data_IF_017635501627
#
_entry.id   IF_017635501627
#
_cell.length_a   1.000
_cell.length_b   1.000
_cell.length_c   1.000
_cell.angle_alpha   90.00
_cell.angle_beta   90.00
_cell.angle_gamma   90.00
#
_symmetry.space_group_name_H-M   'P 1'
#
loop_
_entity.id
_entity.type
_entity.pdbx_description
1 polymer ?
#
# COMPACT_ATOMS: atom_id res chain seq x y z
N UNK A 1 -5.68 -14.52 -0.84
CA UNK A 1 -5.40 -13.83 0.02
C UNK A 1 -4.82 -12.48 -0.73
N UNK A 2 -5.60 -11.41 -0.14
CA UNK A 2 -4.57 -9.92 -0.79
C UNK A 2 -3.16 -10.04 -0.52
N UNK A 3 -2.32 -9.15 -1.07
CA UNK A 3 -0.86 -8.70 -1.09
C UNK A 3 -1.61 -7.82 0.89
N UNK A 4 -1.23 -8.41 1.54
CA UNK A 4 -1.62 -7.96 2.92
C UNK A 4 -1.00 -6.47 3.09
N UNK A 5 -0.38 -6.10 2.79
CA UNK A 5 0.29 -4.69 2.49
C UNK A 5 -0.73 -3.55 2.06
N UNK A 6 -1.87 -3.89 1.06
CA UNK A 6 -2.23 -2.51 0.01
C UNK A 6 -3.42 -2.35 1.54
N UNK A 7 -4.45 -3.50 1.75
CA UNK A 7 -5.17 -3.36 2.97
C UNK A 7 -4.52 -2.56 4.31
N UNK A 8 -3.80 -3.05 4.55
CA UNK A 8 -2.93 -2.60 5.80
C UNK A 8 -2.73 -0.82 5.67
N UNK A 9 -2.57 -0.69 4.65
CA UNK A 9 -2.51 1.15 4.49
C UNK A 9 -4.05 0.94 4.43
N UNK A 10 -4.98 0.96 4.04
CA UNK A 10 -6.31 1.26 4.51
C UNK A 10 -7.30 0.97 5.62
N UNK A 11 -6.40 0.24 6.49
CA UNK A 11 -6.81 -0.12 7.81
C UNK A 11 -6.23 1.11 8.77
N UNK A 12 -4.62 0.64 8.46
CA UNK A 12 -4.22 2.52 9.10
C UNK A 12 -5.00 3.33 9.16
N UNK A 13 -5.12 3.70 8.21
CA UNK A 13 -5.47 5.29 8.16
C UNK A 13 -7.12 5.18 8.39
N UNK A 14 -7.90 3.74 8.32
CA UNK A 14 -8.94 3.92 8.94
C UNK A 14 -9.03 4.08 10.64
N UNK A 15 -8.14 3.78 11.15
CA UNK A 15 -7.51 3.49 11.92
C UNK A 15 -7.84 4.53 13.07
N UNK A 16 -6.87 5.50 11.48
CA UNK A 16 -6.20 6.86 12.89
C UNK A 16 -7.46 7.39 11.99
N UNK A 17 -8.28 7.50 11.75
CA UNK A 17 -9.62 7.96 11.08
C UNK A 17 -10.63 7.74 12.45
N UNK A 18 -10.99 6.54 12.78
CA UNK A 18 -11.39 6.40 14.22
C UNK A 18 -11.25 6.96 15.05
N UNK A 19 -9.66 7.00 15.49
CA UNK A 19 -9.37 7.48 16.65
C UNK A 19 -9.08 9.34 16.86
N UNK A 20 -9.45 9.66 15.49
CA UNK A 20 -9.34 11.64 15.61
C UNK A 20 -10.60 11.89 15.06
N UNK A 21 -11.26 11.11 14.63
CA UNK A 21 -12.57 11.80 13.47
C UNK A 21 -13.70 12.34 14.05
N UNK A 22 -13.96 12.28 15.60
CA UNK A 22 -14.67 12.37 16.55
C UNK A 22 -14.32 14.37 16.65
N UNK A 23 -12.91 14.63 17.20
CA UNK A 23 -12.75 15.57 16.77
C UNK A 23 -12.55 16.76 15.88
N UNK A 24 -12.18 15.98 14.65
CA UNK A 24 -11.86 16.55 13.22
C UNK A 24 -12.82 16.02 12.26
N UNK A 25 -13.93 16.34 12.06
CA UNK A 25 -14.62 16.42 10.93
C UNK A 25 -14.15 16.36 9.35
N UNK A 26 -13.46 16.75 9.10
CA UNK A 26 -12.46 16.93 7.79
C UNK A 26 -11.63 15.64 7.45
N UNK A 27 -11.81 14.43 8.86
CA UNK A 27 -11.51 13.36 8.38
C UNK A 27 -12.42 12.36 7.79
N UNK A 28 -13.64 12.85 7.89
CA UNK A 28 -15.07 11.93 7.08
C UNK A 28 -14.79 11.99 5.87
N UNK A 29 -13.44 11.49 5.46
CA UNK A 29 -13.43 11.01 3.78
C UNK A 29 -13.38 9.32 3.70
N UNK A 30 -14.17 9.03 2.29
CA UNK A 30 -13.73 7.80 2.23
C UNK A 30 -12.73 7.33 1.19
N UNK A 31 -12.47 8.21 0.46
CA UNK A 31 -11.11 7.96 0.01
C UNK A 31 -9.65 8.08 0.58
N UNK A 32 -8.93 6.78 0.72
CA UNK A 32 -7.95 6.84 1.51
C UNK A 32 -6.85 7.43 1.18
N UNK A 33 -7.15 7.82 0.34
CA UNK A 33 -5.47 8.71 -0.44
C UNK A 33 -5.91 10.64 0.17
N UNK A 34 -7.23 10.74 0.24
CA UNK A 34 -7.51 12.25 0.77
C UNK A 34 -7.49 12.05 2.30
N UNK A 35 -7.70 10.95 3.00
CA UNK A 35 -7.67 11.25 4.34
C UNK A 35 -6.57 10.80 4.80
N UNK A 36 -5.91 10.47 4.49
CA UNK A 36 -3.92 10.19 4.44
C UNK A 36 -3.61 11.56 4.50
N UNK A 37 -3.92 12.24 3.18
CA UNK A 37 -3.64 13.77 3.19
C UNK A 37 -3.70 14.62 4.65
N UNK A 38 -5.20 14.43 4.72
CA UNK A 38 -5.54 15.30 5.47
C UNK A 38 -5.31 14.91 6.82
N UNK A 39 -5.12 13.53 7.57
CA UNK A 39 -4.13 13.09 8.15
C UNK A 39 -2.96 14.07 8.18
N UNK A 40 -2.25 13.96 7.49
CA UNK A 40 -0.40 14.87 7.64
C UNK A 40 -0.96 16.30 7.18
N UNK A 41 -1.83 16.83 6.69
CA UNK A 41 -2.41 18.34 7.78
C UNK A 41 -2.56 18.58 8.59
N UNK A 42 -3.41 17.89 9.38
CA UNK A 42 -3.86 18.22 10.86
C UNK A 42 -2.61 17.76 11.77
N UNK A 43 -1.56 17.20 11.11
CA UNK A 43 -0.38 17.21 11.83
C UNK A 43 -0.49 15.57 12.90
N UNK A 44 -1.66 14.87 12.37
CA UNK A 44 -1.53 13.44 13.16
C UNK A 44 -0.54 12.78 12.33
N UNK A 45 -0.09 12.45 11.04
CA UNK A 45 0.98 12.15 10.49
C UNK A 45 1.91 13.27 10.31
N UNK A 46 3.03 12.69 10.86
CA UNK A 46 4.14 13.14 10.36
C UNK A 46 4.68 13.43 8.83
N UNK A 47 4.88 14.02 8.25
CA UNK A 47 5.51 14.68 6.94
C UNK A 47 5.60 13.26 6.12
N UNK A 48 6.94 12.63 6.71
CA UNK A 48 7.46 11.77 7.04
C UNK A 48 7.12 10.34 6.67
N UNK A 49 6.06 10.13 7.40
CA UNK A 49 4.65 9.07 7.87
C UNK A 49 4.39 9.02 6.33
N UNK A 50 3.67 10.63 6.22
CA UNK A 50 2.83 10.69 5.27
C UNK A 50 3.36 10.12 3.90
N UNK A 51 5.29 10.67 3.69
CA UNK A 51 5.54 10.23 2.77
C UNK A 51 5.61 8.87 2.12
N UNK A 52 6.27 8.08 3.32
CA UNK A 52 6.37 6.96 3.12
C UNK A 52 5.24 5.84 3.09
N UNK A 53 3.54 5.90 3.44
CA UNK A 53 2.49 5.19 3.63
C UNK A 53 1.87 5.70 2.00
N UNK A 54 2.35 7.11 1.64
CA UNK A 54 1.67 7.38 -0.12
C UNK A 54 2.61 6.84 -0.97
N UNK A 55 4.08 5.91 -0.87
CA UNK A 55 4.68 5.48 -1.90
C UNK A 55 4.32 4.31 -1.57
N UNK A 56 4.13 3.42 -0.34
CA UNK A 56 3.75 2.18 -0.47
C UNK A 56 2.22 1.79 -1.09
N UNK A 57 1.38 2.58 -0.26
CA UNK A 57 0.28 2.66 -1.17
C UNK A 57 0.11 2.69 -2.64
N UNK A 58 0.66 3.64 -3.25
CA UNK A 58 1.01 3.88 -4.57
C UNK A 58 1.67 2.75 -5.49
N UNK A 59 2.49 2.04 -5.11
CA UNK A 59 3.59 0.42 -5.12
C UNK A 59 2.50 -0.28 -5.05
N UNK A 60 1.79 -0.57 -4.38
CA UNK A 60 0.96 -1.60 -3.90
C UNK A 60 -0.81 -1.60 -4.96
N UNK A 61 -1.57 -0.14 -4.96
CA UNK A 61 -2.37 -0.63 -5.98
C UNK A 61 -1.51 -0.72 -7.54
N UNK A 62 -0.27 -0.01 -7.68
CA UNK A 62 0.26 -0.37 -8.96
C UNK A 62 0.41 -2.02 -9.02
N UNK A 63 0.86 -2.76 -8.24
CA UNK A 63 0.99 -4.18 -8.08
C UNK A 63 -0.18 -4.92 -8.29
N UNK A 64 -1.47 -4.82 -6.94
CA UNK A 64 -2.93 -5.14 -7.62
C UNK A 64 -3.32 -5.10 -9.05
N UNK A 65 -2.93 -3.83 -9.56
CA UNK A 65 -3.51 -3.54 -10.91
C UNK A 65 -3.09 -4.24 -12.04
N UNK A 66 -1.67 -4.43 -11.77
CA UNK A 66 -0.64 -5.54 -12.49
C UNK A 66 -1.13 -6.65 -12.81
N UNK A 67 -1.38 -7.13 -11.05
CA UNK A 67 -1.88 -8.78 -10.73
C UNK A 67 -3.16 -9.04 -11.85
N UNK A 68 -4.04 -8.15 -11.76
CA UNK A 68 -5.44 -8.34 -12.23
C UNK A 68 -4.83 -8.14 -13.86
N UNK A 69 -4.06 -7.63 -14.44
CA UNK A 69 -4.01 -7.50 -15.92
C UNK A 69 -3.40 -8.77 -15.80
N UNK A 70 -2.47 -9.55 -15.66
CA UNK A 70 -1.62 -10.47 -15.74
C UNK A 70 -2.44 -12.04 -15.61
N UNK A 71 -3.38 -11.78 -14.70
CA UNK A 71 -4.38 -13.16 -14.34
C UNK A 71 -5.23 -12.92 -15.55
N UNK A 72 -6.04 -12.11 -16.06
CA UNK A 72 -7.31 -11.71 -15.91
C UNK A 72 -8.29 -11.47 -15.66
N UNK A 73 -8.26 -11.67 -14.73
CA UNK A 73 -9.07 -11.47 -13.49
C UNK A 73 -9.12 -10.91 -11.92
N UNK A 74 -10.22 -10.64 -11.16
CA UNK A 74 -9.62 -10.06 -9.73
C UNK A 74 -10.10 -10.98 -8.48
N UNK A 75 -10.36 -12.04 -8.95
CA UNK A 75 -10.22 -13.14 -7.98
C UNK A 75 -9.67 -13.86 -6.79
N UNK A 76 -8.07 -14.12 -7.59
CA UNK A 76 -6.80 -14.39 -6.79
C UNK A 76 -5.61 -13.13 -7.26
N UNK A 77 -5.79 -12.46 -6.19
CA UNK A 77 -4.34 -11.63 -6.23
C UNK A 77 -3.24 -11.62 -5.61
N UNK A 78 -2.96 -12.78 -5.25
CA UNK A 78 -1.68 -13.57 -4.66
C UNK A 78 -0.57 -13.36 -5.57
N UNK A 79 0.51 -12.63 -4.87
CA UNK A 79 1.80 -12.44 -5.40
C UNK A 79 2.37 -13.77 -6.03
N UNK A 80 3.28 -13.85 -7.02
CA UNK A 80 3.48 -15.33 -7.77
C UNK A 80 4.87 -15.16 -6.87
N UNK A 81 5.45 -16.45 -7.19
CA UNK A 81 7.00 -16.88 -6.47
C UNK A 81 7.97 -15.89 -7.62
N UNK A 82 8.70 -15.73 -7.21
CA UNK A 82 9.85 -15.11 -7.75
C UNK A 82 10.36 -15.96 -8.87
N UNK A 83 10.52 -17.33 -8.99
CA UNK A 83 10.62 -18.29 -9.61
C UNK A 83 9.87 -18.38 -10.86
N UNK A 84 8.58 -18.00 -11.13
CA UNK A 84 7.20 -18.22 -11.91
C UNK A 84 7.24 -17.18 -13.06
N UNK A 85 7.17 -17.62 -13.70
CA UNK A 85 6.99 -16.74 -15.55
C UNK A 85 6.18 -15.81 -15.29
N UNK A 86 4.64 -16.01 -14.21
CA UNK A 86 3.86 -14.80 -14.01
C UNK A 86 4.72 -13.54 -12.85
N UNK A 87 5.91 -13.64 -12.61
CA UNK A 87 6.23 -12.99 -11.37
C UNK A 87 7.45 -11.99 -12.58
N UNK A 88 7.51 -12.71 -13.88
CA UNK A 88 8.62 -12.15 -14.98
C UNK A 88 7.73 -11.00 -15.57
N UNK A 89 6.67 -11.20 -16.08
CA UNK A 89 5.42 -10.93 -16.48
C UNK A 89 5.29 -9.50 -15.35
N UNK A 90 4.52 -9.67 -14.06
CA UNK A 90 4.62 -8.71 -13.60
C UNK A 90 5.60 -7.42 -13.27
N UNK A 91 7.18 -8.01 -12.64
CA UNK A 91 7.96 -7.05 -13.29
C UNK A 91 8.33 -6.07 -13.98
N UNK A 92 7.74 -6.81 -15.81
CA UNK A 92 7.84 -5.86 -17.03
C UNK A 92 6.74 -4.69 -16.74
N UNK A 93 5.28 -5.40 -16.22
CA UNK A 93 4.43 -4.20 -16.19
C UNK A 93 4.41 -3.35 -14.98
N UNK A 94 4.75 -3.58 -14.49
CA UNK A 94 5.36 -2.82 -12.95
C UNK A 94 6.89 -1.73 -13.04
N UNK A 95 7.59 -2.35 -14.27
CA UNK A 95 8.32 -1.08 -14.79
C UNK A 95 10.09 -1.32 -14.90
N UNK A 96 9.75 -2.82 -14.03
CA UNK A 96 11.37 -3.36 -13.57
C UNK A 96 12.01 -4.07 -14.69
N UNK A 97 11.37 -4.26 -15.87
CA UNK A 97 12.07 -4.93 -17.31
C UNK A 97 12.05 -6.47 -16.89
N UNK A 98 13.18 -7.17 -16.81
CA UNK A 98 13.93 -8.45 -16.26
C UNK A 98 14.71 -8.66 -15.08
N UNK A 99 13.99 -7.30 -14.20
CA UNK A 99 15.21 -7.46 -13.03
C UNK A 99 13.60 -8.08 -11.59
N UNK A 100 13.77 -8.69 -11.90
CA UNK A 100 12.81 -9.62 -10.64
C UNK A 100 12.98 -9.55 -9.31
N UNK A 101 14.47 -8.96 -9.07
CA UNK A 101 14.74 -9.45 -7.61
C UNK A 101 14.92 -8.19 -6.96
N UNK A 102 15.11 -6.63 -8.14
CA UNK A 102 14.41 -5.08 -7.78
C UNK A 102 12.57 -5.23 -7.07
N UNK A 103 12.21 -5.76 -8.05
CA UNK A 103 10.65 -5.57 -7.76
C UNK A 103 10.75 -6.51 -6.30
N UNK A 104 11.04 -7.77 -6.10
CA UNK A 104 11.02 -8.18 -4.73
C UNK A 104 11.52 -7.71 -4.03
N UNK A 105 12.77 -6.89 -3.59
CA UNK A 105 12.98 -6.12 -2.67
C UNK A 105 11.97 -5.19 -2.45
N UNK A 106 11.66 -4.38 -3.69
CA UNK A 106 11.01 -3.17 -3.32
C UNK A 106 9.62 -3.15 -2.89
N UNK A 107 9.26 -4.32 -3.09
CA UNK A 107 8.08 -4.87 -2.43
C UNK A 107 8.10 -5.35 -0.93
N UNK A 108 9.20 -5.95 -0.84
CA UNK A 108 9.31 -6.39 1.04
C UNK A 108 10.00 -4.92 1.49
N UNK A 109 10.39 -4.05 1.31
CA UNK A 109 10.37 -2.81 1.44
C UNK A 109 9.25 -1.96 2.33
N UNK A 110 8.60 -1.72 0.93
CA UNK A 110 6.71 -1.18 1.26
C UNK A 110 6.31 -2.04 2.22
N UNK A 111 6.41 -3.30 2.18
CA UNK A 111 5.50 -4.28 3.05
C UNK A 111 5.95 -3.69 4.35
N UNK A 112 7.31 -4.37 5.16
CA UNK A 112 8.02 -3.97 5.85
C UNK A 112 7.54 -2.38 6.75
N UNK A 113 8.04 -1.56 6.02
CA UNK A 113 7.44 0.01 5.70
C UNK A 113 5.88 0.14 6.62
N UNK A 114 4.96 -0.61 5.56
CA UNK A 114 3.45 -0.13 6.32
C UNK A 114 3.27 -1.39 7.48
N UNK A 115 4.15 -2.42 8.09
CA UNK A 115 4.06 -3.06 9.53
C UNK A 115 4.38 -2.04 10.38
N UNK A 116 5.38 -1.70 10.34
CA UNK A 116 6.58 -0.89 11.44
C UNK A 116 5.48 0.44 11.51
N UNK A 117 4.76 1.37 10.39
CA UNK A 117 4.01 2.28 11.18
C UNK A 117 2.98 2.04 11.33
N UNK A 118 2.19 0.86 11.26
CA UNK A 118 0.95 0.15 11.57
C UNK A 118 1.28 0.33 13.20
N UNK A 119 2.50 -0.43 13.64
CA UNK A 119 2.65 -0.97 14.86
C UNK A 119 3.45 0.40 15.78
N UNK A 120 3.42 1.17 14.73
CA UNK A 120 4.07 2.62 15.62
C UNK A 120 2.57 3.94 16.08
N UNK A 121 1.79 3.96 15.21
CA UNK A 121 0.62 4.79 14.78
C UNK A 121 -0.29 4.03 15.38
N UNK A 122 -0.65 3.24 15.87
CA UNK A 122 -2.20 2.40 16.49
C UNK A 122 -1.45 0.89 17.00
N UNK A 123 -0.17 0.67 17.64
CA UNK A 123 -0.15 -0.41 18.53
C UNK A 123 0.45 0.43 19.78
#
# INVERSE_FOLDING_TARGET
YSPGGLVDVEYLIQGLQINHGRNEPALHLTNTQEAMAALAWLGILSQEHFTRLRAAHLFLQRLVDALRVVRGHAKDLTVPLESEEEFAFLARRMGYANNQSLLSADLADHIANVQMLNASLLG
#
